data_IF_563346205160
#
_entry.id   IF_563346205160
#
_cell.length_a   1.000
_cell.length_b   1.000
_cell.length_c   1.000
_cell.angle_alpha   90.00
_cell.angle_beta   90.00
_cell.angle_gamma   90.00
#
_symmetry.space_group_name_H-M   'P 1'
#
loop_
_entity.id
_entity.type
_entity.pdbx_description
1 polymer ?
#
# COMPACT_ATOMS: atom_id res chain seq x y z
N UNK A 1 -39.01 -17.44 27.80
CA UNK A 1 -37.40 -18.35 27.26
C UNK A 1 -36.40 -16.66 26.71
N UNK A 2 -35.25 -16.31 27.37
CA UNK A 2 -34.88 -15.60 27.08
C UNK A 2 -33.99 -15.64 26.00
N UNK A 3 -33.70 -15.03 25.16
CA UNK A 3 -33.16 -15.79 24.08
C UNK A 3 -31.73 -14.60 24.38
N UNK A 4 -30.58 -15.25 24.91
CA UNK A 4 -29.13 -14.30 25.26
C UNK A 4 -28.33 -13.90 23.64
N UNK A 5 -28.86 -13.47 22.34
CA UNK A 5 -27.81 -12.74 21.44
C UNK A 5 -27.00 -12.19 22.43
N UNK A 6 -25.66 -12.83 22.39
CA UNK A 6 -24.44 -12.31 22.45
C UNK A 6 -23.96 -11.35 21.66
N UNK A 7 -24.02 -10.06 21.46
CA UNK A 7 -23.67 -9.39 20.52
C UNK A 7 -21.75 -9.53 20.02
N UNK A 8 -21.61 -10.47 19.18
CA UNK A 8 -20.27 -10.74 18.71
C UNK A 8 -19.13 -9.76 19.17
N UNK A 9 -17.78 -10.13 20.10
CA UNK A 9 -16.83 -9.25 20.13
C UNK A 9 -16.28 -8.78 18.92
N UNK A 10 -16.26 -7.70 18.96
CA UNK A 10 -15.98 -6.25 18.19
C UNK A 10 -14.82 -6.68 16.96
N UNK A 11 -15.44 -7.04 15.78
CA UNK A 11 -14.69 -6.47 14.99
C UNK A 11 -14.81 -4.84 14.86
N UNK A 12 -14.12 -4.53 15.11
CA UNK A 12 -13.40 -3.19 14.73
C UNK A 12 -12.70 -3.45 13.85
N UNK A 13 -13.28 -3.85 12.77
CA UNK A 13 -12.97 -3.57 11.33
C UNK A 13 -12.04 -1.64 11.37
N UNK A 14 -10.71 -1.93 10.96
CA UNK A 14 -10.10 -0.56 10.97
C UNK A 14 -10.69 0.66 9.72
N UNK A 15 -10.94 1.39 10.77
CA UNK A 15 -11.82 2.67 9.25
C UNK A 15 -11.33 2.80 8.25
N UNK A 16 -12.24 2.18 7.00
CA UNK A 16 -11.76 2.14 6.07
C UNK A 16 -11.27 3.20 4.95
N UNK A 17 -10.11 3.46 5.42
CA UNK A 17 -9.42 4.63 4.83
C UNK A 17 -10.07 4.88 2.72
N UNK A 18 -10.44 5.85 2.58
CA UNK A 18 -10.64 5.83 1.13
C UNK A 18 -9.01 6.32 0.55
N UNK A 19 -8.98 5.15 -0.45
CA UNK A 19 -7.83 5.23 -0.96
C UNK A 19 -7.23 6.81 -1.68
N UNK A 20 -6.45 7.19 -1.52
CA UNK A 20 -6.02 8.56 -2.47
C UNK A 20 -5.60 8.08 -3.87
N UNK A 21 -5.68 8.95 -4.74
CA UNK A 21 -5.28 8.78 -6.09
C UNK A 21 -4.47 10.02 -6.42
N UNK A 22 -4.24 10.19 -7.13
CA UNK A 22 -2.35 10.43 -7.87
C UNK A 22 -2.46 10.31 -9.49
N UNK A 23 -2.31 11.63 -10.29
CA UNK A 23 -2.17 11.63 -11.75
C UNK A 23 -0.70 10.99 -11.73
N UNK A 24 -0.53 10.58 -13.15
CA UNK A 24 0.85 9.91 -13.14
C UNK A 24 2.11 11.51 -13.37
N UNK A 25 1.45 12.27 -13.25
CA UNK A 25 1.84 13.88 -13.58
C UNK A 25 2.94 14.30 -12.12
N UNK A 26 1.76 13.90 -11.07
CA UNK A 26 1.74 14.49 -9.89
C UNK A 26 2.90 13.16 -9.32
N UNK A 27 2.97 11.99 -9.69
CA UNK A 27 3.50 11.11 -8.96
C UNK A 27 5.61 11.48 -9.67
N UNK A 28 5.34 11.67 -10.79
CA UNK A 28 6.70 12.06 -11.58
C UNK A 28 7.02 13.26 -11.13
N UNK A 29 6.72 13.92 -10.35
CA UNK A 29 6.78 15.14 -9.57
C UNK A 29 7.82 14.92 -8.11
N UNK A 30 7.08 14.02 -7.43
CA UNK A 30 7.16 13.44 -6.34
C UNK A 30 8.30 12.55 -6.15
N UNK A 31 8.59 11.76 -7.47
CA UNK A 31 9.55 10.61 -7.73
C UNK A 31 11.12 11.54 -7.98
N UNK A 32 10.63 12.72 -9.02
CA UNK A 32 12.11 13.51 -9.31
C UNK A 32 12.78 14.32 -7.78
N UNK A 33 11.51 14.79 -6.98
CA UNK A 33 12.01 15.52 -5.80
C UNK A 33 12.54 14.70 -4.73
N UNK A 34 12.37 13.32 -5.54
CA UNK A 34 13.03 12.20 -3.88
C UNK A 34 11.96 11.83 -2.65
N UNK A 35 10.65 12.70 -3.28
CA UNK A 35 9.90 11.96 -1.94
C UNK A 35 9.27 10.68 -2.22
N UNK A 36 9.51 10.37 -3.45
CA UNK A 36 8.96 8.58 -3.68
C UNK A 36 10.06 7.96 -4.14
N UNK A 37 9.72 6.92 -4.35
CA UNK A 37 10.82 5.52 -4.36
C UNK A 37 10.14 4.14 -5.20
N UNK A 38 10.23 4.57 -6.25
CA UNK A 38 9.98 3.38 -7.43
C UNK A 38 10.65 2.03 -6.89
N UNK A 39 9.79 0.89 -7.22
CA UNK A 39 10.31 -0.16 -6.49
C UNK A 39 10.68 -1.58 -7.83
N UNK A 40 9.57 -0.95 -8.77
CA UNK A 40 9.68 -1.50 -9.65
C UNK A 40 9.68 -1.03 -10.86
N UNK A 41 10.20 -0.85 -12.54
CA UNK A 41 10.01 0.46 -13.24
C UNK A 41 9.40 -0.31 -14.25
N UNK A 42 8.36 -1.09 -14.13
CA UNK A 42 7.65 -2.30 -15.46
C UNK A 42 6.43 -0.92 -15.56
N UNK A 43 6.21 -0.71 -17.10
CA UNK A 43 5.50 0.13 -17.48
C UNK A 43 4.21 0.54 -16.96
N UNK A 44 3.58 -0.71 -16.84
CA UNK A 44 1.99 -0.33 -16.01
C UNK A 44 1.90 -1.50 -14.82
N UNK A 45 2.91 -1.28 -14.06
CA UNK A 45 2.55 -1.94 -12.42
C UNK A 45 3.43 -1.57 -11.67
N UNK A 46 3.77 -0.45 -11.26
CA UNK A 46 4.67 0.10 -10.60
C UNK A 46 4.09 0.23 -9.21
N UNK A 47 4.72 -0.72 -8.16
CA UNK A 47 4.81 -0.24 -7.07
C UNK A 47 5.45 0.39 -6.38
N UNK A 48 5.35 1.60 -5.63
CA UNK A 48 5.95 3.10 -4.82
C UNK A 48 5.53 3.23 -3.26
N UNK A 49 6.65 3.92 -2.61
CA UNK A 49 6.59 4.22 -1.06
C UNK A 49 6.70 5.67 -1.49
N UNK A 50 5.48 6.52 -1.12
CA UNK A 50 5.29 7.89 -0.63
C UNK A 50 4.39 8.41 0.46
N UNK A 51 4.81 9.29 0.86
CA UNK A 51 4.02 9.74 2.57
C UNK A 51 4.13 8.59 3.33
N UNK A 52 5.25 7.56 3.64
CA UNK A 52 4.26 6.15 4.62
C UNK A 52 3.56 5.51 4.30
N UNK A 53 3.01 5.99 3.29
CA UNK A 53 1.96 4.41 2.49
C UNK A 53 2.45 4.10 1.18
N UNK A 54 1.89 2.59 0.97
CA UNK A 54 2.10 1.95 -0.14
C UNK A 54 1.23 2.45 -1.88
N UNK A 55 1.59 2.73 -2.95
CA UNK A 55 0.79 3.09 -3.81
C UNK A 55 1.05 2.54 -5.24
N UNK A 56 0.18 1.64 -6.07
CA UNK A 56 0.35 1.05 -6.95
C UNK A 56 -0.13 1.91 -7.99
N UNK A 57 0.76 2.04 -9.27
CA UNK A 57 0.59 2.66 -10.14
C UNK A 57 0.33 1.92 -11.53
N UNK A 58 -1.03 2.15 -12.41
CA UNK A 58 -1.38 1.65 -13.93
C UNK A 58 -1.35 2.74 -14.89
N UNK A 59 -1.70 2.37 -15.49
CA UNK A 59 -1.73 3.68 -17.06
C UNK A 59 -2.67 4.84 -17.01
N UNK A 60 -3.02 5.34 -15.95
CA UNK A 60 -4.34 6.46 -15.88
C UNK A 60 -3.62 6.94 -14.50
N UNK A 61 -3.27 6.31 -13.37
CA UNK A 61 -2.79 6.76 -11.99
C UNK A 61 -2.64 5.83 -11.19
N UNK A 62 -1.97 6.54 -9.95
CA UNK A 62 -1.40 6.25 -8.93
C UNK A 62 -2.59 5.82 -7.47
N UNK A 63 -2.74 4.43 -7.08
CA UNK A 63 -3.92 4.44 -5.56
C UNK A 63 -2.96 3.99 -4.34
N UNK A 64 -2.89 4.32 -4.11
CA UNK A 64 -3.10 4.10 -2.48
C UNK A 64 -3.28 3.04 -2.10
N UNK A 65 -2.45 2.06 -1.22
CA UNK A 65 -3.12 0.28 -0.79
C UNK A 65 -3.30 1.06 1.13
N UNK A 66 -4.60 1.13 1.27
CA UNK A 66 -4.88 1.42 2.45
C UNK A 66 -5.03 -0.06 3.42
N UNK A 67 -5.38 -1.11 2.52
CA UNK A 67 -5.40 -2.19 3.43
C UNK A 67 -3.81 -2.19 4.05
N UNK A 68 -4.17 -3.08 5.48
CA UNK A 68 -2.86 -3.13 6.26
C UNK A 68 -1.77 -4.08 6.59
N UNK A 69 -2.81 -5.20 6.24
CA UNK A 69 -2.37 -6.66 5.60
C UNK A 69 -1.26 -6.29 4.43
N UNK A 70 -2.24 -5.71 3.57
CA UNK A 70 -1.05 -5.39 2.47
C UNK A 70 -0.38 -5.15 2.47
N UNK A 71 -0.15 -3.65 3.51
CA UNK A 71 1.19 -2.83 3.38
C UNK A 71 1.94 -3.66 4.52
N UNK A 72 1.90 -4.62 5.41
CA UNK A 72 2.48 -5.13 5.91
C UNK A 72 3.52 -6.43 5.29
N UNK A 73 2.49 -6.90 4.30
CA UNK A 73 3.27 -7.84 3.10
C UNK A 73 4.21 -6.78 2.14
N UNK A 74 3.63 -6.07 1.87
CA UNK A 74 4.80 -5.12 0.65
C UNK A 74 6.30 -4.44 1.94
N UNK A 75 5.75 -4.12 3.21
CA UNK A 75 6.89 -3.74 4.10
C UNK A 75 8.13 -4.86 3.79
N UNK A 76 7.32 -6.13 4.41
CA UNK A 76 8.06 -7.40 5.02
C UNK A 76 9.22 -7.95 2.98
N UNK A 77 8.63 -7.45 2.00
CA UNK A 77 8.57 -7.94 0.59
C UNK A 77 10.03 -6.77 0.26
N UNK A 78 9.96 -5.87 1.02
CA UNK A 78 11.21 -4.55 0.82
C UNK A 78 12.30 -4.94 1.36
N UNK A 79 11.84 -5.28 2.24
CA UNK A 79 13.15 -5.73 3.91
C UNK A 79 13.50 -7.14 3.33
N UNK A 80 12.80 -7.94 2.57
CA UNK A 80 13.71 -8.82 2.04
C UNK A 80 14.61 -8.72 0.56
N UNK A 81 13.86 -7.98 -0.71
CA UNK A 81 14.64 -7.39 -1.35
C UNK A 81 16.38 -6.39 -0.70
N UNK A 82 16.23 -5.71 0.41
CA UNK A 82 17.44 -4.93 0.65
C UNK A 82 18.10 -5.66 1.34
N UNK A 83 17.51 -6.90 1.96
CA UNK A 83 18.51 -7.70 3.41
C UNK A 83 19.27 -8.69 2.44
N UNK A 84 19.02 -8.66 0.75
CA UNK A 84 19.79 -9.60 0.09
C UNK A 84 19.30 -10.92 -0.09
N UNK A 85 18.20 -10.82 0.86
CA UNK A 85 18.15 -12.42 1.33
C UNK A 85 16.95 -13.09 0.34
N UNK A 86 17.05 -13.13 -0.82
CA UNK A 86 16.02 -14.08 -1.83
C UNK A 86 16.61 -15.67 -1.63
N UNK A 87 17.71 -16.09 -0.53
CA UNK A 87 17.85 -17.27 -0.56
C UNK A 87 19.06 -17.42 0.73
N UNK A 88 18.12 -17.98 1.57
CA UNK A 88 19.30 -18.38 2.78
C UNK A 88 18.32 -19.69 3.09
#
# INVERSE_FOLDING_TARGET
MTENFHPATGDAAEPVRTPRTLTPEEMLEYIDNGGAVPLNSGRHDMFLRYDGSWWIGDAIGFTEITDIEQNARLDRWRQRLSDGALWS
#
